data_IF_386720281598
#
_entry.id   IF_386720281598
#
_cell.length_a   1.000
_cell.length_b   1.000
_cell.length_c   1.000
_cell.angle_alpha   90.00
_cell.angle_beta   90.00
_cell.angle_gamma   90.00
#
_symmetry.space_group_name_H-M   'P 1'
#
loop_
_entity.id
_entity.type
_entity.pdbx_description
1 polymer ?
#
# COMPACT_ATOMS: atom_id res chain seq x y z
N UNK A 1 45.81 -1.39 -3.79
CA UNK A 1 44.27 -0.87 -4.05
C UNK A 1 43.19 -1.46 -3.23
N UNK A 2 43.32 -0.92 -1.82
CA UNK A 2 42.75 -1.02 -0.86
C UNK A 2 41.74 0.22 0.09
N UNK A 3 42.17 1.32 -0.15
CA UNK A 3 41.99 2.11 1.02
C UNK A 3 40.64 3.05 0.95
N UNK A 4 40.02 2.29 -0.37
CA UNK A 4 38.11 3.21 -0.53
C UNK A 4 37.23 2.24 0.08
N UNK A 5 37.51 0.80 -0.11
CA UNK A 5 36.83 -0.30 0.83
C UNK A 5 36.46 0.30 2.43
N UNK A 6 37.82 0.58 2.96
CA UNK A 6 38.11 0.48 4.79
C UNK A 6 37.30 1.63 4.59
N UNK A 7 37.84 3.02 4.28
CA UNK A 7 36.78 4.50 4.36
C UNK A 7 34.97 4.13 4.14
N UNK A 8 34.71 3.69 3.41
CA UNK A 8 33.56 2.83 3.49
C UNK A 8 32.95 2.26 4.35
N UNK A 9 33.76 1.30 4.75
CA UNK A 9 33.19 0.34 5.85
C UNK A 9 33.55 0.65 7.32
N UNK A 10 34.18 1.68 7.30
CA UNK A 10 34.32 3.07 8.52
C UNK A 10 33.06 3.87 8.33
N UNK A 11 32.55 4.58 7.69
CA UNK A 11 31.78 4.87 7.65
C UNK A 11 30.09 4.37 7.70
N UNK A 12 30.10 3.18 7.00
CA UNK A 12 28.75 1.97 7.90
C UNK A 12 29.44 1.89 9.02
N UNK A 13 30.17 1.30 9.42
CA UNK A 13 29.84 1.25 10.98
C UNK A 13 29.80 2.42 12.06
N UNK A 14 30.12 3.49 11.91
CA UNK A 14 30.08 4.86 12.66
C UNK A 14 28.68 5.01 11.94
N UNK A 15 28.10 5.19 10.99
CA UNK A 15 26.62 5.44 10.55
C UNK A 15 25.37 4.03 11.56
N UNK A 16 25.92 2.75 11.59
CA UNK A 16 25.58 2.13 12.76
C UNK A 16 25.11 2.33 14.08
N UNK A 17 26.95 2.99 14.35
CA UNK A 17 26.24 3.49 16.11
C UNK A 17 25.63 4.69 16.52
N UNK A 18 25.98 5.35 15.66
CA UNK A 18 24.48 6.58 15.79
C UNK A 18 23.58 6.11 15.81
N UNK A 19 22.90 5.36 14.95
CA UNK A 19 21.45 4.71 14.40
C UNK A 19 21.18 3.80 16.19
N UNK A 20 22.04 2.53 16.83
CA UNK A 20 21.83 2.34 17.64
C UNK A 20 21.92 3.21 18.77
N UNK A 21 22.82 4.58 18.64
CA UNK A 21 22.30 5.35 19.96
C UNK A 21 20.91 6.03 19.94
N UNK A 22 20.50 6.42 19.10
CA UNK A 22 19.25 7.27 18.74
C UNK A 22 17.99 5.90 19.08
N UNK A 23 18.11 5.03 18.61
CA UNK A 23 17.35 4.38 18.97
C UNK A 23 17.28 4.05 20.27
N UNK A 24 18.47 3.64 20.65
CA UNK A 24 18.45 3.79 22.82
C UNK A 24 18.08 5.09 23.16
N UNK A 25 17.90 6.14 22.72
CA UNK A 25 17.59 7.58 23.17
C UNK A 25 15.93 7.75 22.83
N UNK A 26 15.30 6.98 21.52
CA UNK A 26 13.83 6.74 21.54
C UNK A 26 13.78 5.74 22.31
N UNK A 27 13.92 5.07 22.85
CA UNK A 27 13.74 3.98 23.63
C UNK A 27 13.58 4.41 25.25
N UNK A 28 14.46 5.65 25.60
CA UNK A 28 14.64 6.26 26.93
C UNK A 28 13.42 6.85 26.94
N UNK A 29 12.94 7.62 25.99
CA UNK A 29 11.66 9.00 25.93
C UNK A 29 10.91 7.78 26.17
N UNK A 30 10.73 6.66 25.79
CA UNK A 30 9.59 5.84 25.71
C UNK A 30 9.06 5.15 26.80
N UNK A 31 10.16 5.06 27.68
CA UNK A 31 9.92 4.51 28.74
C UNK A 31 9.94 5.53 30.35
N UNK A 32 10.06 6.71 29.48
CA UNK A 32 10.02 7.96 30.68
C UNK A 32 8.26 8.56 30.67
N UNK A 33 7.53 7.90 29.55
CA UNK A 33 6.03 7.90 29.58
C UNK A 33 5.38 6.69 30.26
N UNK A 34 5.85 6.64 32.04
CA UNK A 34 4.98 6.12 32.94
C UNK A 34 3.50 6.31 32.47
N UNK A 35 2.23 5.81 32.13
CA UNK A 35 1.19 6.04 32.01
C UNK A 35 0.80 6.38 34.22
N UNK A 36 0.66 7.70 34.13
CA UNK A 36 0.48 8.39 35.31
C UNK A 36 -1.01 7.66 35.87
N UNK A 37 -0.77 7.28 36.68
CA UNK A 37 -2.33 6.69 37.09
C UNK A 37 -3.12 7.31 37.83
N UNK A 38 -3.92 7.11 36.63
CA UNK A 38 -5.67 7.85 36.83
C UNK A 38 -6.58 6.75 37.36
N UNK A 39 -6.04 6.19 38.02
CA UNK A 39 -6.99 5.08 38.99
C UNK A 39 -7.47 5.53 40.33
N UNK A 40 -8.88 6.24 39.95
CA UNK A 40 -9.84 6.45 41.12
C UNK A 40 -10.96 7.06 40.44
N UNK A 41 -12.08 5.92 39.69
CA UNK A 41 -13.32 6.84 39.98
C UNK A 41 -14.09 6.09 38.71
N UNK A 42 -13.71 4.84 38.43
CA UNK A 42 -14.68 3.77 37.70
C UNK A 42 -14.87 2.30 37.95
N UNK A 43 -16.29 2.43 39.11
CA UNK A 43 -16.36 1.49 39.55
C UNK A 43 -16.34 -0.35 39.29
N UNK A 44 -16.39 -1.07 40.49
CA UNK A 44 -15.45 -2.48 40.12
C UNK A 44 -16.07 -3.45 39.08
N UNK A 45 -16.95 -2.71 38.18
CA UNK A 45 -18.17 -3.53 37.74
C UNK A 45 -17.51 -3.41 36.18
N UNK A 46 -16.25 -2.48 36.05
CA UNK A 46 -16.08 -2.54 34.67
C UNK A 46 -14.87 -3.48 34.19
N UNK A 47 -14.32 -3.21 35.46
CA UNK A 47 -12.62 -3.81 35.21
C UNK A 47 -12.58 -5.49 34.40
N UNK A 48 -13.46 -6.18 34.92
CA UNK A 48 -13.72 -7.45 33.87
C UNK A 48 -13.69 -7.68 32.50
N UNK A 49 -14.49 -6.43 32.10
CA UNK A 49 -15.22 -6.30 30.67
C UNK A 49 -13.84 -5.40 29.83
N UNK A 50 -13.19 -5.39 30.60
CA UNK A 50 -11.82 -4.22 29.51
C UNK A 50 -10.81 -5.48 29.88
N UNK A 51 -10.78 -6.06 30.53
CA UNK A 51 -9.82 -7.10 30.67
C UNK A 51 -9.86 -8.15 29.73
N UNK A 52 -11.46 -8.48 29.43
CA UNK A 52 -12.00 -9.68 28.38
C UNK A 52 -11.53 -9.11 27.19
N UNK A 53 -12.01 -7.64 26.83
CA UNK A 53 -11.58 -7.43 25.60
C UNK A 53 -10.39 -6.96 25.08
N UNK A 54 -9.39 -6.65 26.00
CA UNK A 54 -7.76 -6.48 25.86
C UNK A 54 -7.41 -8.31 25.78
N UNK A 55 -7.75 -9.35 26.45
CA UNK A 55 -6.77 -10.02 26.32
C UNK A 55 -7.71 -10.74 24.89
N UNK A 56 -9.05 -10.43 24.83
CA UNK A 56 -9.58 -10.94 23.45
C UNK A 56 -8.73 -10.60 22.15
N UNK A 57 -8.61 -8.90 22.20
CA UNK A 57 -7.98 -8.14 21.07
C UNK A 57 -6.14 -8.65 20.93
N UNK A 58 -5.78 -9.22 22.23
CA UNK A 58 -4.14 -9.70 22.09
C UNK A 58 -4.09 -10.74 21.49
N UNK A 59 -5.23 -11.63 21.88
CA UNK A 59 -5.37 -13.17 21.02
C UNK A 59 -5.78 -13.06 19.75
N UNK A 60 -6.73 -12.15 19.40
CA UNK A 60 -6.99 -11.82 17.95
C UNK A 60 -5.43 -11.17 17.38
N UNK A 61 -4.64 -10.70 17.73
CA UNK A 61 -3.51 -10.20 17.52
C UNK A 61 -2.56 -11.01 17.56
N UNK A 62 -2.30 -12.06 18.75
CA UNK A 62 -1.69 -13.08 18.50
C UNK A 62 -1.84 -14.00 17.08
N UNK A 63 -3.27 -14.17 17.10
CA UNK A 63 -3.32 -15.14 15.64
C UNK A 63 -3.49 -14.42 14.49
N UNK A 64 -2.27 -13.50 13.94
CA UNK A 64 -1.83 -13.61 12.92
C UNK A 64 -0.15 -12.98 13.03
N UNK A 65 0.42 -14.17 13.92
CA UNK A 65 1.77 -14.31 13.94
C UNK A 65 2.30 -14.52 12.49
N UNK A 66 2.78 -14.03 11.14
CA UNK A 66 3.34 -15.04 10.52
C UNK A 66 4.26 -15.55 10.61
N UNK A 67 4.27 -16.56 10.30
CA UNK A 67 4.96 -17.86 10.27
C UNK A 67 5.56 -18.76 9.81
N UNK A 68 4.90 -18.36 8.31
CA UNK A 68 5.62 -19.45 7.11
C UNK A 68 5.15 -18.27 5.84
N UNK A 69 6.07 -18.72 5.04
CA UNK A 69 5.15 -17.95 3.53
C UNK A 69 4.08 -17.91 2.69
N UNK A 70 3.32 -19.02 3.53
CA UNK A 70 1.88 -19.29 3.21
C UNK A 70 1.12 -17.90 3.98
N UNK A 71 1.58 -17.72 4.93
CA UNK A 71 1.06 -16.52 5.60
C UNK A 71 1.15 -15.20 5.20
N UNK A 72 2.61 -15.20 5.15
CA UNK A 72 3.08 -14.03 4.22
C UNK A 72 1.89 -13.30 2.68
N UNK A 73 2.04 -14.96 1.79
CA UNK A 73 0.97 -15.24 0.88
C UNK A 73 -0.11 -14.09 1.26
N UNK A 74 -1.34 -14.86 1.82
CA UNK A 74 -2.87 -14.67 2.27
C UNK A 74 -2.49 -13.11 2.81
N UNK A 75 -1.59 -12.53 3.89
CA UNK A 75 -1.61 -11.53 3.78
C UNK A 75 -1.12 -10.43 2.46
N UNK A 76 -0.62 -10.37 1.28
CA UNK A 76 0.02 -10.06 0.42
C UNK A 76 -1.36 -10.06 -0.25
N UNK A 77 -2.13 -11.04 -0.44
CA UNK A 77 -3.29 -10.98 -0.89
C UNK A 77 -4.46 -10.34 -0.66
N UNK A 78 -4.24 -10.02 0.93
CA UNK A 78 -5.23 -8.90 1.36
C UNK A 78 -5.30 -8.04 0.96
N UNK A 79 -3.82 -7.62 1.23
CA UNK A 79 -3.76 -6.03 1.08
C UNK A 79 -4.01 -6.23 -0.12
N UNK A 80 -3.62 -6.80 -1.79
CA UNK A 80 -4.09 -6.28 -2.61
C UNK A 80 -5.13 -6.34 -3.32
N UNK A 81 -6.28 -7.46 -3.18
CA UNK A 81 -7.42 -7.19 -2.72
C UNK A 81 -8.32 -5.79 -2.27
N UNK A 82 -7.88 -5.45 -0.60
CA UNK A 82 -8.13 -4.20 -0.30
C UNK A 82 -8.15 -3.00 -0.83
N UNK A 83 -6.41 -3.36 -1.82
CA UNK A 83 -6.20 -2.01 -2.63
C UNK A 83 -6.96 -1.80 -3.97
N UNK A 84 -7.37 -2.71 -4.59
CA UNK A 84 -7.80 -2.77 -5.81
C UNK A 84 -9.13 -2.58 -4.98
N UNK A 85 -10.22 -2.92 -3.90
CA UNK A 85 -11.64 -2.58 -3.85
C UNK A 85 -11.41 -1.03 -3.60
N UNK A 86 -10.70 -0.69 -2.98
CA UNK A 86 -10.62 1.22 -3.16
C UNK A 86 -9.76 1.94 -4.10
N UNK A 87 -9.01 1.33 -5.00
CA UNK A 87 -8.84 1.65 -6.25
C UNK A 87 -10.24 2.58 -6.87
N UNK A 88 -11.33 1.47 -7.41
CA UNK A 88 -12.25 1.57 -8.37
C UNK A 88 -12.68 2.98 -7.92
N UNK A 89 -13.27 2.86 -6.88
CA UNK A 89 -13.93 4.66 -6.32
C UNK A 89 -12.86 5.71 -6.49
N UNK A 90 -11.42 5.64 -6.26
CA UNK A 90 -10.54 6.28 -6.51
C UNK A 90 -10.29 6.52 -7.96
N UNK A 91 -10.38 5.82 -9.09
CA UNK A 91 -10.17 6.13 -10.09
C UNK A 91 -11.25 7.08 -10.80
N UNK A 92 -12.51 6.60 -10.23
CA UNK A 92 -13.56 7.00 -10.60
C UNK A 92 -14.00 8.56 -10.70
N UNK A 93 -13.31 9.03 -9.49
CA UNK A 93 -13.16 10.57 -9.11
C UNK A 93 -11.78 11.02 -9.65
N UNK A 94 -11.13 10.42 -10.13
CA UNK A 94 -9.97 11.29 -10.99
C UNK A 94 -10.26 11.23 -12.16
N UNK A 95 -10.85 10.24 -12.81
CA UNK A 95 -11.88 10.60 -14.13
C UNK A 95 -13.01 12.00 -14.31
N UNK A 96 -13.50 11.91 -13.42
CA UNK A 96 -14.38 13.34 -13.30
C UNK A 96 -13.53 14.19 -12.73
N UNK A 97 -12.43 14.33 -12.45
CA UNK A 97 -11.67 15.24 -11.95
C UNK A 97 -10.57 15.76 -12.79
N UNK A 98 -10.55 14.83 -13.96
CA UNK A 98 -9.57 15.27 -15.13
C UNK A 98 -10.14 15.96 -15.92
N UNK A 99 -9.04 16.88 -17.13
CA UNK A 99 -9.90 17.44 -17.46
C UNK A 99 -9.23 17.31 -19.19
N UNK A 100 -8.04 16.48 -19.12
CA UNK A 100 -7.67 15.60 -20.38
C UNK A 100 -8.46 14.69 -21.12
N UNK A 101 -9.09 14.98 -21.92
CA UNK A 101 -10.29 13.58 -22.07
C UNK A 101 -9.82 12.09 -22.33
N UNK A 102 -8.38 12.06 -22.72
CA UNK A 102 -7.38 10.96 -22.82
C UNK A 102 -7.31 10.47 -21.22
N UNK A 103 -6.69 11.07 -20.69
CA UNK A 103 -6.57 10.56 -19.22
C UNK A 103 -8.21 10.11 -18.64
N UNK A 104 -9.35 11.03 -18.66
CA UNK A 104 -10.51 10.79 -17.96
C UNK A 104 -10.48 8.89 -18.71
N UNK A 105 -10.42 8.85 -19.58
CA UNK A 105 -11.05 7.68 -20.58
C UNK A 105 -10.16 6.51 -19.87
N UNK A 106 -8.66 7.03 -19.80
CA UNK A 106 -7.22 6.07 -19.39
C UNK A 106 -8.14 5.59 -17.99
N UNK A 107 -8.77 6.54 -17.00
CA UNK A 107 -9.00 6.25 -15.57
C UNK A 107 -10.31 5.31 -15.43
N UNK A 108 -11.47 5.84 -16.41
CA UNK A 108 -12.42 4.83 -17.01
C UNK A 108 -12.17 3.60 -17.18
N UNK A 109 -11.12 3.14 -17.73
CA UNK A 109 -11.26 1.77 -18.65
C UNK A 109 -10.08 1.42 -17.71
N UNK A 110 -8.92 1.97 -16.67
CA UNK A 110 -8.51 1.39 -15.60
C UNK A 110 -9.40 0.89 -14.35
N UNK A 111 -10.55 1.41 -14.11
CA UNK A 111 -11.56 1.40 -13.11
C UNK A 111 -11.93 -0.03 -13.53
N UNK A 112 -12.44 -0.49 -14.44
CA UNK A 112 -12.94 -1.37 -15.40
C UNK A 112 -11.72 -2.47 -14.88
N UNK A 113 -10.63 -2.59 -15.72
CA UNK A 113 -9.59 -3.31 -15.41
C UNK A 113 -9.48 -3.98 -13.40
N UNK A 114 -9.71 -3.18 -12.82
CA UNK A 114 -9.33 -3.07 -11.48
C UNK A 114 -10.50 -3.96 -10.73
N UNK A 115 -11.81 -4.16 -11.38
CA UNK A 115 -13.13 -4.62 -11.12
C UNK A 115 -12.55 -5.98 -11.46
N UNK A 116 -11.88 -6.45 -12.69
CA UNK A 116 -11.46 -7.42 -12.79
C UNK A 116 -10.62 -8.16 -12.17
N UNK A 117 -9.20 -7.58 -11.88
CA UNK A 117 -8.69 -7.82 -10.97
C UNK A 117 -8.77 -8.20 -9.71
N UNK A 118 -9.92 -7.42 -9.02
CA UNK A 118 -10.58 -8.03 -7.28
C UNK A 118 -11.24 -9.00 -7.81
N UNK A 119 -11.80 -9.48 -9.06
CA UNK A 119 -12.42 -10.72 -9.25
C UNK A 119 -11.31 -11.92 -9.38
N UNK A 120 -10.23 -11.95 -9.82
CA UNK A 120 -9.37 -12.38 -10.17
C UNK A 120 -8.41 -12.89 -8.64
N UNK A 121 -8.45 -11.94 -8.20
CA UNK A 121 -7.61 -12.03 -6.65
C UNK A 121 -8.84 -12.94 -6.08
N UNK A 122 -10.10 -13.12 -6.38
CA UNK A 122 -11.09 -14.24 -5.72
C UNK A 122 -10.88 -15.22 -5.74
N UNK A 123 -10.33 -15.84 -7.31
CA UNK A 123 -10.18 -17.00 -7.57
C UNK A 123 -8.89 -17.39 -7.09
N UNK A 124 -8.07 -16.67 -6.86
CA UNK A 124 -6.63 -16.89 -6.31
C UNK A 124 -6.38 -17.21 -5.03
N UNK A 125 -7.71 -16.51 -4.01
CA UNK A 125 -7.64 -16.62 -2.42
C UNK A 125 -8.47 -17.99 -2.52
N UNK A 126 -9.49 -18.81 -3.08
CA UNK A 126 -9.80 -19.63 -3.49
C UNK A 126 -8.89 -20.89 -3.75
N UNK A 127 -7.79 -20.41 -4.69
CA UNK A 127 -6.69 -21.89 -5.01
C UNK A 127 -6.11 -22.35 -4.14
N UNK A 128 -5.64 -21.08 -3.42
CA UNK A 128 -4.67 -20.91 -2.23
C UNK A 128 -5.24 -21.23 -0.61
N UNK A 129 -6.91 -22.00 -0.61
CA UNK A 129 -7.10 -22.38 0.43
C UNK A 129 -7.75 -21.35 1.60
N UNK A 130 -7.89 -19.83 1.29
CA UNK A 130 -8.17 -18.85 1.79
C UNK A 130 -9.45 -18.17 1.67
N UNK A 131 -9.55 -16.96 1.80
CA UNK A 131 -11.38 -15.82 1.79
C UNK A 131 -10.14 -14.67 1.56
N UNK A 132 -11.07 -13.67 0.93
CA UNK A 132 -10.54 -12.51 0.57
C UNK A 132 -11.27 -11.86 2.25
N UNK A 133 -11.03 -10.73 2.88
CA UNK A 133 -11.42 -10.09 4.60
C UNK A 133 -11.78 -8.50 3.69
N UNK A 134 -12.62 -8.44 4.41
CA UNK A 134 -13.30 -6.88 4.43
C UNK A 134 -12.02 -5.69 5.33
N UNK A 135 -12.30 -4.51 4.72
CA UNK A 135 -10.96 -3.59 5.59
C UNK A 135 -10.43 -2.46 4.27
N UNK A 136 -9.19 -2.17 4.44
CA UNK A 136 -8.91 -1.06 3.93
C UNK A 136 -7.39 -1.28 3.81
N UNK A 137 -6.80 -0.93 2.63
CA UNK A 137 -5.02 -1.08 2.67
C UNK A 137 -4.42 0.13 2.85
N UNK A 138 -3.94 0.47 4.00
CA UNK A 138 -3.20 1.37 4.73
C UNK A 138 -1.99 2.18 3.78
N UNK A 139 -1.50 1.18 2.78
CA UNK A 139 -1.00 1.59 1.71
C UNK A 139 -1.60 3.13 0.54
N UNK A 140 -2.32 2.11 0.08
CA UNK A 140 -4.16 2.74 -0.95
C UNK A 140 -4.03 3.67 -0.09
N UNK A 141 -5.14 3.76 1.08
CA UNK A 141 -5.12 4.60 1.57
C UNK A 141 -4.97 5.92 1.50
N UNK A 142 -3.00 5.98 2.20
CA UNK A 142 -2.42 7.19 2.22
C UNK A 142 -2.40 7.66 0.94
N UNK A 143 -2.41 6.64 -0.43
CA UNK A 143 -2.38 7.52 -2.24
C UNK A 143 -3.74 8.16 -1.98
N UNK A 144 -4.48 7.55 -1.64
CA UNK A 144 -6.25 7.90 -1.83
C UNK A 144 -6.17 9.73 -1.20
N UNK A 145 -5.86 9.45 -0.03
CA UNK A 145 -5.74 10.80 0.90
C UNK A 145 -4.90 11.93 0.69
N UNK A 146 -3.69 11.49 -0.39
CA UNK A 146 -2.85 12.59 -1.16
C UNK A 146 -3.48 13.23 -2.17
N UNK A 147 -4.26 12.21 -2.83
CA UNK A 147 -4.87 12.51 -4.48
C UNK A 147 -6.24 13.57 -4.09
N UNK A 148 -7.27 13.23 -3.03
CA UNK A 148 -7.84 13.70 -2.42
C UNK A 148 -7.56 15.31 -1.81
N UNK A 149 -6.21 15.39 -1.00
CA UNK A 149 -5.86 16.35 -0.43
C UNK A 149 -5.61 17.40 -1.86
N UNK A 150 -5.24 17.20 -2.89
CA UNK A 150 -4.52 18.10 -4.11
C UNK A 150 -6.09 18.54 -4.89
N UNK A 151 -7.11 17.10 -4.92
CA UNK A 151 -8.78 18.06 -5.82
C UNK A 151 -9.34 19.08 -4.73
N UNK A 152 -8.99 19.14 -3.58
CA UNK A 152 -9.20 19.90 -2.74
C UNK A 152 -8.72 21.35 -2.71
N UNK A 153 -7.66 21.53 -3.28
CA UNK A 153 -6.69 22.89 -3.58
C UNK A 153 -7.31 23.36 -5.01
N UNK A 154 -7.36 24.70 -5.15
CA UNK A 154 -7.27 25.56 -6.28
C UNK A 154 -6.10 25.46 -7.13
N UNK A 155 -6.10 24.24 -8.33
CA UNK A 155 -4.75 24.23 -8.69
C UNK A 155 -5.61 24.46 -10.50
N UNK A 156 -4.13 24.74 -11.32
CA UNK A 156 -4.38 25.25 -12.64
C UNK A 156 -5.11 23.83 -13.15
N UNK A 157 -5.72 23.86 -14.54
CA UNK A 157 -6.14 22.16 -14.79
C UNK A 157 -5.50 21.44 -15.55
N UNK A 158 -4.60 22.26 -16.10
CA UNK A 158 -3.27 21.19 -16.58
C UNK A 158 -2.44 20.69 -15.22
N UNK A 159 -1.78 21.10 -14.36
CA UNK A 159 -0.86 21.09 -13.15
C UNK A 159 -1.80 20.04 -13.05
N UNK A 160 -3.36 20.20 -12.46
CA UNK A 160 -4.22 19.02 -11.67
C UNK A 160 -4.00 17.75 -12.74
N UNK A 161 -4.05 17.69 -13.77
CA UNK A 161 -4.05 16.74 -14.62
C UNK A 161 -2.70 16.08 -14.59
N UNK A 162 -1.46 16.43 -14.37
CA UNK A 162 0.08 15.84 -14.26
C UNK A 162 0.24 15.31 -12.84
N UNK A 163 -0.59 15.81 -11.58
CA UNK A 163 -0.39 15.67 -10.63
C UNK A 163 -1.83 14.08 -10.41
N UNK A 164 -2.63 14.26 -11.21
CA UNK A 164 -3.51 12.81 -11.15
C UNK A 164 -2.77 11.62 -11.53
N UNK A 165 -2.12 12.08 -12.77
CA UNK A 165 -1.15 11.24 -13.35
C UNK A 165 0.02 10.49 -12.00
N UNK A 166 0.62 11.32 -11.71
CA UNK A 166 1.56 10.89 -10.55
C UNK A 166 1.13 10.44 -9.00
N UNK A 167 -0.07 10.34 -9.16
CA UNK A 167 -1.18 9.67 -8.00
C UNK A 167 -1.45 8.40 -8.40
N UNK A 168 -1.70 8.30 -9.52
CA UNK A 168 -2.43 7.17 -10.16
C UNK A 168 -0.47 6.15 -10.06
N UNK A 169 -0.27 6.64 -11.19
CA UNK A 169 1.57 5.84 -10.84
C UNK A 169 2.01 5.41 -9.46
N UNK A 170 1.55 6.17 -8.52
CA UNK A 170 1.95 5.35 -6.74
C UNK A 170 0.77 4.63 -6.76
N UNK A 171 0.11 4.71 -6.83
CA UNK A 171 -0.92 3.15 -7.12
C UNK A 171 -0.14 1.96 -7.52
N UNK A 172 -0.26 1.85 -9.59
CA UNK A 172 0.06 1.29 -9.92
C UNK A 172 1.29 0.84 -9.14
N UNK A 173 2.74 1.43 -9.07
CA UNK A 173 3.66 1.07 -8.13
C UNK A 173 3.81 0.12 -7.13
N UNK A 174 2.90 0.28 -6.42
CA UNK A 174 2.17 -0.53 -4.90
C UNK A 174 2.08 -1.33 -5.81
N UNK A 175 0.94 -1.34 -6.55
CA UNK A 175 0.11 -2.89 -6.96
C UNK A 175 1.59 -4.13 -7.60
N UNK A 176 1.76 -3.27 -8.15
CA UNK A 176 3.35 -3.97 -9.36
C UNK A 176 3.83 -4.59 -8.33
N UNK A 177 4.56 -3.84 -7.14
CA UNK A 177 5.29 -4.41 -6.05
C UNK A 177 4.82 -5.76 -5.78
N UNK A 178 3.40 -5.59 -4.98
CA UNK A 178 2.91 -6.63 -4.64
C UNK A 178 2.04 -7.84 -5.05
N UNK A 179 1.70 -7.53 -6.61
CA UNK A 179 1.09 -8.68 -7.48
C UNK A 179 2.74 -9.25 -7.39
N UNK A 180 4.02 -9.08 -7.97
CA UNK A 180 5.11 -9.27 -8.22
C UNK A 180 5.73 -10.35 -6.94
N UNK A 181 5.65 -9.48 -5.92
CA UNK A 181 5.66 -10.50 -4.34
C UNK A 181 5.02 -12.02 -3.96
N UNK A 182 3.83 -11.25 -4.46
CA UNK A 182 2.46 -12.55 -4.26
C UNK A 182 2.81 -13.67 -5.35
N UNK A 183 3.17 -13.36 -6.35
CA UNK A 183 3.42 -14.13 -7.54
C UNK A 183 4.43 -15.01 -7.14
N UNK A 184 5.51 -14.44 -6.84
CA UNK A 184 7.01 -15.21 -6.41
C UNK A 184 6.42 -16.08 -5.51
N UNK A 185 5.99 -15.94 -4.43
CA UNK A 185 5.34 -16.19 -2.79
C UNK A 185 4.28 -18.01 -3.30
N UNK A 186 3.31 -17.50 -4.30
CA UNK A 186 2.96 -18.35 -4.89
C UNK A 186 3.28 -19.41 -5.55
N UNK A 187 4.39 -19.01 -6.43
CA UNK A 187 5.30 -20.20 -7.03
C UNK A 187 6.27 -21.01 -6.44
N UNK A 188 6.87 -20.25 -5.34
CA UNK A 188 7.65 -20.84 -4.47
C UNK A 188 6.83 -21.78 -3.98
N UNK A 189 5.49 -21.90 -3.26
CA UNK A 189 4.45 -22.45 -2.70
C UNK A 189 3.98 -23.57 -3.37
N UNK A 190 4.55 -23.53 -5.18
CA UNK A 190 3.64 -24.53 -5.89
C UNK A 190 2.54 -24.23 -6.44
N UNK A 191 1.66 -23.05 -6.04
CA UNK A 191 0.17 -22.68 -6.31
C UNK A 191 0.36 -22.11 -7.74
N UNK A 192 0.34 -22.87 -8.86
CA UNK A 192 1.06 -22.54 -10.02
C UNK A 192 -0.35 -22.01 -10.75
N UNK A 193 -1.25 -22.39 -10.44
CA UNK A 193 -2.44 -21.50 -11.06
C UNK A 193 -3.08 -20.19 -10.44
N UNK A 194 -2.75 -20.04 -8.84
CA UNK A 194 -2.27 -18.44 -8.26
C UNK A 194 -1.41 -17.58 -8.87
N UNK A 195 -0.22 -18.31 -9.07
CA UNK A 195 1.06 -17.67 -9.91
C UNK A 195 0.84 -17.40 -11.29
N UNK A 196 -0.34 -17.87 -11.56
CA UNK A 196 -0.42 -17.53 -13.69
C UNK A 196 -1.59 -16.70 -13.17
N UNK A 197 -2.32 -16.50 -12.51
CA UNK A 197 -3.05 -15.52 -12.40
C UNK A 197 -3.05 -13.82 -11.73
N UNK A 198 -1.66 -14.08 -10.91
CA UNK A 198 -1.15 -12.96 -10.28
C UNK A 198 0.11 -12.74 -11.47
N UNK A 199 0.63 -13.28 -12.44
CA UNK A 199 1.50 -12.50 -13.14
C UNK A 199 0.64 -12.08 -14.42
N UNK A 200 -0.91 -12.23 -14.49
CA UNK A 200 -1.61 -11.77 -15.85
C UNK A 200 -1.98 -10.15 -15.12
N UNK A 201 -2.57 -9.98 -13.65
CA UNK A 201 -2.44 -8.83 -13.31
C UNK A 201 -1.57 -8.19 -13.27
N UNK A 202 -0.10 -8.56 -12.71
CA UNK A 202 0.80 -8.01 -13.42
C UNK A 202 1.66 -7.10 -14.46
N UNK A 203 1.39 -7.96 -15.46
CA UNK A 203 1.45 -7.44 -16.89
C UNK A 203 0.06 -6.72 -17.10
N UNK A 204 -1.01 -6.40 -16.74
CA UNK A 204 -1.86 -5.54 -17.02
C UNK A 204 -1.68 -3.82 -15.83
N UNK A 205 -1.09 -4.51 -14.83
CA UNK A 205 -0.78 -2.90 -14.12
C UNK A 205 0.80 -2.47 -14.72
N UNK A 206 1.60 -3.14 -15.16
CA UNK A 206 3.08 -2.44 -16.13
C UNK A 206 2.29 -2.03 -17.19
N UNK A 207 1.27 -2.42 -18.40
CA UNK A 207 0.73 -2.01 -19.04
C UNK A 207 0.41 -0.45 -18.87
N UNK A 208 -0.29 -0.43 -18.11
CA UNK A 208 -1.10 1.02 -17.12
C UNK A 208 -0.41 1.99 -17.08
N UNK A 209 0.80 1.53 -16.23
CA UNK A 209 2.07 2.47 -15.89
C UNK A 209 2.54 3.15 -16.91
N UNK A 210 2.62 2.66 -18.20
CA UNK A 210 3.59 2.80 -19.13
C UNK A 210 2.43 3.49 -20.08
N UNK A 211 1.13 3.20 -20.21
CA UNK A 211 0.21 4.12 -20.78
C UNK A 211 0.22 5.68 -20.17
N UNK A 212 -0.06 5.80 -18.61
CA UNK A 212 0.22 7.22 -17.75
C UNK A 212 1.23 7.70 -18.14
N UNK A 213 2.47 7.07 -18.35
CA UNK A 213 3.73 7.51 -18.59
C UNK A 213 4.05 8.00 -19.85
N UNK A 214 3.36 7.44 -21.29
CA UNK A 214 3.00 8.00 -22.38
C UNK A 214 2.21 9.10 -22.76
N UNK A 215 1.36 9.10 -21.72
CA UNK A 215 0.36 10.48 -21.88
C UNK A 215 0.67 11.45 -20.95
N UNK A 216 1.88 11.19 -19.66
CA UNK A 216 2.12 12.24 -19.31
C UNK A 216 3.19 12.91 -20.15
N UNK A 217 4.13 12.32 -20.68
CA UNK A 217 5.19 12.65 -21.39
C UNK A 217 4.99 13.74 -22.31
N UNK A 218 3.98 13.14 -23.70
CA UNK A 218 3.26 13.93 -24.77
C UNK A 218 2.58 14.64 -24.46
N UNK A 219 1.32 14.86 -23.54
CA UNK A 219 0.52 15.66 -23.58
C UNK A 219 0.44 16.36 -22.26
N UNK A 220 0.13 15.72 -20.74
CA UNK A 220 0.02 16.10 -19.60
C UNK A 220 1.47 17.05 -18.87
N UNK A 221 1.84 17.13 -18.91
CA UNK A 221 3.41 17.70 -18.68
C UNK A 221 3.61 18.74 -19.56
N UNK A 222 3.89 18.51 -20.64
CA UNK A 222 4.14 20.08 -21.45
C UNK A 222 2.95 21.09 -21.84
N UNK A 223 1.68 20.55 -21.05
CA UNK A 223 0.75 21.32 -20.93
C UNK A 223 1.19 22.27 -19.64
N UNK A 224 1.43 21.49 -18.71
CA UNK A 224 0.80 22.24 -17.08
C UNK A 224 2.26 23.16 -16.98
N UNK A 225 3.25 23.18 -18.53
CA UNK A 225 4.06 24.28 -18.27
C UNK A 225 3.82 25.65 -18.81
N UNK A 226 2.85 25.71 -19.28
CA UNK A 226 1.86 26.50 -20.32
C UNK A 226 1.31 27.75 -19.29
N UNK A 227 0.73 26.95 -18.47
CA UNK A 227 -0.11 27.76 -17.56
C UNK A 227 0.90 28.29 -16.21
#
# INVERSE_FOLDING_TARGET
MDSSTDVLADRVRAKRQALDTDLERLRMRTQSLEPRRVASRWGTTAAPMVAGAAALWMWRRRRRAVGSLQDLLVDTLQDLYKAEIQLVPALLRMQVAATNPDLAGLFERHAEETRGHADRLTRVFRSVGARPSRGASEAMTAIDQDGRRLLRRKADPDVRDAWLVATAQRAEHLEIANYGTARTFAATLGHTYAAQLLQQTLEEERAMDEQLTRLAERFVNPQSIRS
#
